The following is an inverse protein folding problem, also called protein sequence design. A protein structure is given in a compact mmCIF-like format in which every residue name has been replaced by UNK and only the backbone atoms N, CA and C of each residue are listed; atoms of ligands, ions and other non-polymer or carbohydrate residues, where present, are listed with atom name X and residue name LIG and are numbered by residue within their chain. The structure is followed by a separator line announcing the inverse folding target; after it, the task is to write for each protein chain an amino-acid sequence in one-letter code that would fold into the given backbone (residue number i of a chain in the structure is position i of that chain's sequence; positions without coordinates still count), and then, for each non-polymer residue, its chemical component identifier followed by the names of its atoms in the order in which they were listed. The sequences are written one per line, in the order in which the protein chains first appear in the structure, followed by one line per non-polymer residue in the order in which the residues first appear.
data_IF_936027072659
#
_entry.id   IF_936027072659
#
_cell.length_a   1.000
_cell.length_b   1.000
_cell.length_c   1.000
_cell.angle_alpha   90.00
_cell.angle_beta   90.00
_cell.angle_gamma   90.00
#
_symmetry.space_group_name_H-M   'P 1'
#
loop_
_entity.id
_entity.type
_entity.pdbx_description
1 polymer ?
#
# COMPACT_ATOMS: atom_id res chain seq x y z
N UNK A 1 -20.03 -0.06 10.18
CA UNK A 1 -19.21 0.54 8.28
C UNK A 1 -20.69 1.21 7.84
N UNK A 2 -21.47 0.12 7.76
CA UNK A 2 -22.94 1.14 7.05
C UNK A 2 -23.42 2.46 7.42
N UNK A 3 -23.76 2.16 8.89
CA UNK A 3 -24.17 3.66 9.90
C UNK A 3 -23.01 4.52 9.61
N UNK A 4 -21.96 4.00 9.73
CA UNK A 4 -21.23 5.30 9.62
C UNK A 4 -20.53 5.81 7.81
N UNK A 5 -20.79 5.55 7.34
CA UNK A 5 -20.62 6.32 5.99
C UNK A 5 -19.84 5.53 5.19
N UNK A 6 -19.02 4.40 5.91
CA UNK A 6 -17.63 3.92 5.13
C UNK A 6 -17.99 3.13 3.96
N UNK A 7 -17.36 3.60 3.01
CA UNK A 7 -17.45 2.80 1.67
C UNK A 7 -16.09 2.14 1.25
N UNK A 8 -15.58 2.04 2.04
CA UNK A 8 -13.84 0.83 1.87
C UNK A 8 -13.67 0.57 3.01
N UNK A 9 -12.86 -0.66 3.17
CA UNK A 9 -12.84 -1.22 4.20
C UNK A 9 -11.04 -1.76 3.74
N UNK A 10 -10.10 -2.27 5.00
CA UNK A 10 -9.23 -3.09 4.28
C UNK A 10 -8.36 -4.49 5.69
N UNK A 11 -8.80 -5.60 5.07
CA UNK A 11 -8.53 -6.70 5.76
C UNK A 11 -6.82 -6.83 5.59
N UNK A 12 -6.02 -7.40 7.21
CA UNK A 12 -4.57 -7.71 6.72
C UNK A 12 -4.82 -8.82 6.21
N UNK A 13 -5.87 -10.04 6.34
CA UNK A 13 -5.46 -11.45 6.03
C UNK A 13 -7.14 -11.56 5.56
N UNK A 14 -7.24 -12.68 5.29
CA UNK A 14 -8.43 -12.93 4.25
C UNK A 14 -9.08 -14.38 5.14
N UNK A 15 -10.00 -13.55 6.45
CA UNK A 15 -10.79 -13.89 7.36
C UNK A 15 -12.36 -14.48 6.97
N UNK A 16 -12.26 -15.92 6.52
CA UNK A 16 -13.72 -16.48 6.02
C UNK A 16 -14.83 -15.84 6.57
N UNK A 17 -15.20 -16.03 7.76
CA UNK A 17 -16.16 -15.22 8.97
C UNK A 17 -16.34 -13.82 8.67
N UNK A 18 -15.14 -13.08 8.46
CA UNK A 18 -15.21 -11.49 8.10
C UNK A 18 -15.64 -11.33 6.60
N UNK A 19 -15.17 -11.84 5.35
CA UNK A 19 -15.59 -12.48 3.96
C UNK A 19 -16.90 -12.43 3.76
N UNK A 20 -17.38 -13.30 4.30
CA UNK A 20 -18.49 -13.81 4.50
C UNK A 20 -19.63 -13.05 4.97
N UNK A 21 -19.49 -11.98 6.09
CA UNK A 21 -20.45 -11.12 6.63
C UNK A 21 -20.03 -10.10 5.62
N UNK A 22 -19.04 -9.52 4.85
CA UNK A 22 -19.00 -8.16 3.94
C UNK A 22 -19.62 -8.68 2.27
N UNK A 23 -20.02 -9.89 2.15
CA UNK A 23 -21.00 -10.43 1.31
C UNK A 23 -22.05 -9.35 0.73
N UNK A 24 -22.69 -8.69 -0.50
CA UNK A 24 -23.36 -7.65 -0.35
C UNK A 24 -23.72 -6.72 0.57
N UNK A 25 -22.81 -6.54 0.91
CA UNK A 25 -22.47 -5.12 1.82
C UNK A 25 -22.59 -4.05 0.81
N UNK A 26 -21.71 -4.02 -0.75
CA UNK A 26 -21.22 -2.65 -1.40
C UNK A 26 -19.80 -2.17 -1.46
N UNK A 27 -19.45 -2.34 -0.13
CA UNK A 27 -18.19 -2.07 0.45
C UNK A 27 -16.97 -2.23 -0.21
N UNK A 28 -16.08 -1.88 -0.81
CA UNK A 28 -14.74 -1.86 -1.37
C UNK A 28 -14.02 -2.45 -0.53
N UNK A 29 -13.18 -3.74 -0.99
CA UNK A 29 -12.34 -4.38 -0.49
C UNK A 29 -10.97 -4.66 -0.58
N UNK A 30 -10.04 -4.31 0.41
CA UNK A 30 -8.64 -4.59 0.47
C UNK A 30 -8.33 -5.65 1.11
N UNK A 31 -8.18 -6.56 0.25
CA UNK A 31 -7.89 -8.24 0.93
C UNK A 31 -6.63 -8.22 0.95
N UNK A 32 -5.70 -8.34 2.45
CA UNK A 32 -4.24 -8.81 2.38
C UNK A 32 -3.61 -10.15 2.15
N UNK A 33 -2.71 -10.67 2.16
CA UNK A 33 -1.88 -12.09 2.01
C UNK A 33 -1.02 -11.74 3.06
N UNK A 34 -0.81 -12.53 3.80
CA UNK A 34 -0.28 -12.24 5.65
C UNK A 34 1.65 -12.05 4.83
N UNK A 35 2.08 -11.86 5.42
CA UNK A 35 3.40 -11.83 5.50
C UNK A 35 4.08 -13.03 5.36
N UNK A 36 3.75 -13.95 6.35
CA UNK A 36 4.30 -15.29 6.33
C UNK A 36 4.11 -16.01 5.57
N UNK A 37 2.98 -15.97 4.36
CA UNK A 37 2.85 -16.32 2.94
C UNK A 37 3.54 -16.34 2.00
N UNK A 38 3.79 -15.19 1.86
CA UNK A 38 5.00 -14.52 0.72
C UNK A 38 5.73 -15.75 0.06
N UNK A 39 6.23 -15.94 0.92
CA UNK A 39 7.50 -17.16 -0.04
C UNK A 39 6.58 -18.23 -0.42
N UNK A 40 5.93 -18.86 0.30
CA UNK A 40 4.95 -19.46 -0.26
C UNK A 40 4.41 -18.92 -1.85
N UNK A 41 3.20 -18.23 -1.80
CA UNK A 41 3.03 -17.79 -3.31
C UNK A 41 3.69 -16.77 -3.92
N UNK A 42 5.19 -16.59 -3.87
CA UNK A 42 5.91 -16.16 -4.70
C UNK A 42 6.56 -17.68 -5.23
N UNK A 43 6.88 -18.93 -4.29
CA UNK A 43 7.36 -20.08 -5.16
C UNK A 43 6.69 -20.56 -6.20
N UNK A 44 5.47 -20.80 -6.78
CA UNK A 44 4.92 -20.76 -7.85
C UNK A 44 3.73 -20.20 -7.89
N UNK A 45 2.97 -20.26 -9.17
CA UNK A 45 2.01 -19.81 -9.75
C UNK A 45 0.55 -20.83 -9.13
N UNK A 46 0.62 -21.86 -8.72
CA UNK A 46 -0.36 -23.17 -7.68
C UNK A 46 -0.78 -22.89 -6.64
N UNK A 47 0.65 -22.70 -6.10
CA UNK A 47 0.67 -21.63 -5.21
C UNK A 47 -0.92 -20.52 -4.48
N UNK A 48 -0.45 -19.57 -5.59
CA UNK A 48 -0.76 -18.00 -6.14
C UNK A 48 -2.86 -19.07 -6.27
N UNK A 49 -2.46 -19.58 -7.12
CA UNK A 49 -4.29 -20.07 -7.47
C UNK A 49 -4.97 -21.14 -6.09
N UNK A 50 -4.18 -21.83 -5.61
CA UNK A 50 -4.55 -22.18 -4.15
C UNK A 50 -4.97 -21.00 -3.51
N UNK A 51 -4.13 -19.92 -3.13
CA UNK A 51 -5.03 -18.96 -2.60
C UNK A 51 -5.93 -18.35 -3.07
N UNK A 52 -5.96 -18.00 -4.34
CA UNK A 52 -6.97 -17.33 -4.98
C UNK A 52 -8.25 -17.97 -4.82
N UNK A 53 -8.34 -19.27 -5.37
CA UNK A 53 -9.55 -20.28 -4.79
C UNK A 53 -9.76 -20.37 -3.57
N UNK A 54 -9.30 -20.36 -2.13
CA UNK A 54 -9.51 -20.05 -1.19
C UNK A 54 -10.02 -19.13 -0.47
N UNK A 55 -9.78 -18.16 -0.86
CA UNK A 55 -9.60 -16.96 -0.23
C UNK A 55 -10.59 -15.62 -1.30
N UNK A 56 -10.64 -15.97 -2.68
CA UNK A 56 -10.86 -14.22 -3.43
C UNK A 56 -12.56 -15.35 -4.17
N UNK A 57 -11.55 -16.60 -4.83
CA UNK A 57 -12.98 -16.64 -5.82
C UNK A 57 -14.72 -17.10 -5.03
N UNK A 58 -14.33 -17.48 -3.82
CA UNK A 58 -15.66 -18.12 -2.97
C UNK A 58 -16.88 -17.21 -2.66
N UNK A 59 -15.95 -15.50 -3.06
CA UNK A 59 -16.32 -14.26 -2.30
C UNK A 59 -16.76 -13.07 -3.76
N UNK A 60 -16.26 -13.86 -4.45
CA UNK A 60 -16.81 -13.07 -5.50
C UNK A 60 -18.24 -13.50 -6.62
N UNK A 61 -18.87 -13.06 -7.30
CA UNK A 61 -19.25 -11.36 -7.30
C UNK A 61 -19.73 -10.81 -6.31
N UNK A 62 -19.95 -11.18 -5.28
CA UNK A 62 -21.52 -10.85 -3.86
C UNK A 62 -19.93 -9.78 -3.28
N UNK A 63 -19.03 -9.65 -3.07
CA UNK A 63 -17.85 -8.49 -2.80
C UNK A 63 -17.11 -8.07 -3.51
N UNK A 64 -16.95 -7.11 -3.47
CA UNK A 64 -16.14 -6.26 -4.15
C UNK A 64 -14.97 -6.09 -3.71
N UNK A 65 -13.78 -6.78 -4.41
CA UNK A 65 -12.83 -6.37 -3.99
C UNK A 65 -11.73 -5.73 -4.96
N UNK A 66 -11.20 -4.59 -4.36
CA UNK A 66 -10.70 -3.53 -5.31
C UNK A 66 -8.76 -3.97 -5.54
N UNK A 67 -8.41 -4.76 -4.35
CA UNK A 67 -6.69 -4.58 -4.30
C UNK A 67 -6.80 -5.93 -3.18
N UNK A 68 -5.44 -6.45 -4.21
CA UNK A 68 -4.89 -7.55 -3.50
C UNK A 68 -3.75 -6.96 -2.84
N UNK A 69 -3.62 -7.10 -1.76
CA UNK A 69 -1.87 -6.32 -1.33
C UNK A 69 -1.03 -7.99 -0.68
N UNK A 70 -0.20 -7.75 -1.27
CA UNK A 70 1.16 -8.39 -1.14
C UNK A 70 1.39 -8.24 -0.13
N UNK A 71 1.21 -9.09 1.80
CA UNK A 71 1.92 -8.21 2.37
C UNK A 71 1.39 -6.54 2.88
N UNK A 72 2.13 -6.76 4.52
CA UNK A 72 2.06 -5.01 4.87
C UNK A 72 3.52 -4.74 5.54
N UNK A 73 4.03 -3.48 5.30
CA UNK A 73 5.29 -3.14 5.58
C UNK A 73 6.12 -3.85 5.41
N UNK A 74 6.57 -5.01 4.30
CA UNK A 74 7.18 -5.73 4.47
C UNK A 74 8.94 -5.14 3.83
N UNK A 75 8.78 -4.32 3.07
CA UNK A 75 10.43 -3.92 2.17
C UNK A 75 10.37 -2.44 3.74
N UNK A 76 11.88 -3.17 3.45
CA UNK A 76 13.15 -3.78 3.39
C UNK A 76 13.37 -4.80 4.00
N UNK A 77 12.04 -5.53 5.03
CA UNK A 77 12.23 -6.65 5.89
C UNK A 77 12.80 -7.92 4.99
N UNK A 78 12.77 -9.17 6.10
CA UNK A 78 13.63 -9.94 5.34
C UNK A 78 12.72 -10.83 4.38
N UNK A 79 11.41 -10.44 4.53
CA UNK A 79 10.17 -11.11 3.13
C UNK A 79 10.19 -10.76 2.04
N UNK A 80 11.37 -9.28 2.25
CA UNK A 80 10.62 -8.34 0.26
C UNK A 80 11.05 -8.77 -0.49
N UNK A 81 11.89 -9.68 -0.72
CA UNK A 81 12.29 -10.20 -1.58
C UNK A 81 10.86 -10.92 -2.32
N UNK A 82 10.20 -11.49 -1.63
CA UNK A 82 9.04 -12.32 -2.47
C UNK A 82 7.73 -11.38 -2.16
N UNK A 83 7.91 -10.28 -2.13
CA UNK A 83 6.67 -9.66 -2.58
C UNK A 83 6.58 -9.70 -4.19
N UNK A 84 7.88 -9.25 -5.09
CA UNK A 84 7.19 -8.81 -6.22
C UNK A 84 6.97 -10.37 -6.98
N UNK A 85 7.81 -11.41 -6.89
CA UNK A 85 7.40 -12.66 -7.41
C UNK A 85 5.76 -13.01 -6.92
N UNK A 86 5.56 -12.87 -5.52
CA UNK A 86 3.87 -13.47 -4.75
C UNK A 86 3.15 -12.57 -6.00
N UNK A 87 3.21 -11.09 -6.04
CA UNK A 87 2.21 -10.33 -6.97
C UNK A 87 2.36 -10.69 -8.54
N UNK A 88 3.32 -11.11 -9.04
CA UNK A 88 3.19 -11.89 -10.17
C UNK A 88 2.51 -13.13 -10.59
N UNK A 89 2.72 -13.88 -9.85
CA UNK A 89 2.00 -15.37 -9.78
C UNK A 89 0.96 -14.82 -9.52
N UNK A 90 0.03 -14.19 -8.20
CA UNK A 90 -1.69 -13.67 -8.45
C UNK A 90 -1.90 -13.05 -9.63
N UNK A 91 -1.14 -12.18 -10.46
CA UNK A 91 -1.49 -11.33 -11.38
C UNK A 91 -1.62 -12.32 -12.47
N UNK A 92 -0.81 -13.40 -13.04
CA UNK A 92 -0.56 -14.56 -13.78
C UNK A 92 -1.88 -15.57 -13.65
N UNK A 93 -2.22 -16.08 -12.18
CA UNK A 93 -3.50 -16.41 -11.94
C UNK A 93 -4.74 -15.75 -12.70
N UNK A 94 -4.54 -14.57 -11.55
CA UNK A 94 -6.06 -13.88 -12.38
C UNK A 94 -5.96 -13.15 -14.02
N UNK A 95 -4.87 -13.15 -14.50
CA UNK A 95 -5.40 -13.13 -15.78
C UNK A 95 -5.53 -14.01 -16.93
N UNK A 96 -4.76 -15.71 -16.45
CA UNK A 96 -5.11 -16.66 -16.93
C UNK A 96 -6.98 -17.02 -16.53
N UNK A 97 -7.67 -16.94 -15.75
CA UNK A 97 -8.69 -17.19 -15.27
C UNK A 97 -9.62 -16.41 -15.62
N UNK A 98 -9.44 -15.03 -16.08
CA UNK A 98 -10.00 -13.94 -16.69
C UNK A 98 -10.47 -12.86 -15.61
N UNK A 99 -10.12 -13.08 -14.97
CA UNK A 99 -10.54 -12.67 -13.94
C UNK A 99 -10.12 -10.69 -13.68
N UNK A 100 -10.92 -9.99 -13.81
CA UNK A 100 -10.05 -8.19 -13.94
C UNK A 100 -10.70 -7.74 -12.84
N UNK A 101 -11.75 -7.86 -11.55
CA UNK A 101 -12.13 -7.19 -10.48
C UNK A 101 -11.32 -6.24 -9.54
N UNK A 102 -9.98 -7.46 -9.63
CA UNK A 102 -9.28 -6.94 -8.46
C UNK A 102 -7.59 -6.57 -9.25
N UNK A 103 -7.18 -5.69 -8.18
CA UNK A 103 -5.83 -4.83 -8.97
C UNK A 103 -4.90 -5.62 -7.91
N UNK A 104 -3.81 -6.26 -8.04
CA UNK A 104 -2.76 -7.12 -7.18
C UNK A 104 -1.73 -5.17 -6.58
N UNK A 105 -1.68 -5.46 -5.32
CA UNK A 105 -0.44 -4.49 -5.11
C UNK A 105 0.02 -4.91 -3.91
N UNK A 106 0.92 -3.99 -3.20
CA UNK A 106 1.08 -4.09 -1.73
C UNK A 106 0.85 -3.07 -0.94
N UNK A 107 1.63 -3.03 0.18
CA UNK A 107 1.83 -1.47 1.53
C UNK A 107 2.60 -1.60 1.80
N UNK A 108 3.26 -0.27 1.47
CA UNK A 108 4.53 0.50 2.35
C UNK A 108 4.75 1.15 3.00
N UNK A 109 5.47 1.57 4.16
CA UNK A 109 5.30 2.74 4.93
C UNK A 109 6.72 3.57 4.80
N UNK A 110 6.99 4.28 5.50
CA UNK A 110 8.19 5.48 5.27
C UNK A 110 9.19 5.07 5.60
N UNK A 111 9.29 3.28 6.23
CA UNK A 111 10.23 2.95 5.99
C UNK A 111 11.28 2.85 5.17
N UNK A 112 10.77 2.64 4.38
CA UNK A 112 11.64 2.92 2.58
C UNK A 112 12.18 3.94 2.41
N UNK A 113 12.48 4.54 2.73
CA UNK A 113 12.98 5.79 2.52
C UNK A 113 14.10 6.28 3.80
N UNK A 114 14.58 7.72 3.67
CA UNK A 114 15.40 8.21 4.26
C UNK A 114 15.64 9.48 3.61
N UNK A 115 16.68 10.82 4.43
CA UNK A 115 16.68 11.50 3.94
C UNK A 115 15.41 12.67 3.94
N UNK A 116 14.33 12.43 4.89
CA UNK A 116 12.87 13.32 4.24
C UNK A 116 12.91 14.40 5.19
N UNK A 117 13.85 15.08 5.13
CA UNK A 117 13.77 16.21 5.52
C UNK A 117 14.45 16.98 4.93
N UNK A 118 14.46 18.45 3.95
CA UNK A 118 12.78 18.25 3.48
C UNK A 118 12.09 17.85 2.53
N UNK A 119 10.72 17.15 2.38
CA UNK A 119 10.43 16.47 1.48
C UNK A 119 10.81 16.19 0.36
N UNK A 120 11.00 17.21 -0.63
CA UNK A 120 12.25 17.07 -1.87
C UNK A 120 13.24 16.29 -1.85
N UNK A 121 13.85 16.29 -0.81
CA UNK A 121 15.60 15.36 -0.43
C UNK A 121 15.44 14.31 -0.30
N UNK A 122 13.61 13.39 0.30
CA UNK A 122 14.00 11.94 0.51
C UNK A 122 14.91 11.29 -0.75
N UNK A 123 15.11 10.28 -0.60
CA UNK A 123 15.25 9.17 -1.01
C UNK A 123 15.10 7.76 -0.80
N UNK A 124 14.86 6.57 -1.41
CA UNK A 124 15.06 5.53 -1.10
C UNK A 124 15.98 4.88 -0.60
N UNK A 125 15.81 4.25 0.88
CA UNK A 125 17.20 3.27 1.36
C UNK A 125 17.51 2.65 0.41
N UNK A 126 19.02 2.24 0.61
CA UNK A 126 20.01 1.20 0.11
C UNK A 126 19.06 -0.05 -0.17
N UNK A 127 18.98 -0.58 0.76
CA UNK A 127 18.06 -2.03 0.76
C UNK A 127 17.04 -1.91 0.26
N UNK A 128 16.08 -0.62 0.28
CA UNK A 128 14.33 -0.50 -0.25
C UNK A 128 14.70 -0.90 -2.02
N UNK A 129 15.72 0.12 -2.39
CA UNK A 129 16.08 0.79 -3.76
C UNK A 129 15.55 -0.41 -4.90
N UNK A 130 16.22 -1.54 -5.15
CA UNK A 130 16.02 -2.92 -5.95
C UNK A 130 14.83 -2.99 -6.30
N UNK A 131 13.98 -3.72 -5.22
CA UNK A 131 12.77 -4.18 -4.82
C UNK A 131 11.74 -3.09 -5.41
N UNK A 132 11.68 -2.33 -4.62
CA UNK A 132 10.69 -0.58 -4.91
C UNK A 132 11.01 -0.78 -6.54
N UNK A 133 11.82 -0.17 -7.18
CA UNK A 133 12.36 -0.55 -8.38
C UNK A 133 11.69 -1.47 -9.45
N UNK A 134 11.52 -2.76 -9.38
CA UNK A 134 10.84 -4.03 -9.47
C UNK A 134 9.43 -3.56 -9.32
N UNK A 135 8.93 -3.56 -8.18
CA UNK A 135 7.34 -3.37 -7.19
C UNK A 135 7.03 -2.30 -8.33
N UNK A 136 7.57 -1.10 -8.44
CA UNK A 136 6.86 -0.08 -9.36
C UNK A 136 7.08 -0.53 -10.89
N UNK A 137 7.59 -1.42 -11.29
CA UNK A 137 8.05 -1.44 -12.47
C UNK A 137 6.90 -2.36 -13.11
N UNK A 138 6.65 -3.32 -12.14
CA UNK A 138 4.97 -4.64 -11.71
C UNK A 138 3.93 -3.93 -12.08
N UNK A 139 3.66 -2.66 -10.98
CA UNK A 139 2.62 -1.90 -10.94
C UNK A 139 2.13 -1.01 -12.18
N UNK A 140 2.98 -0.59 -12.47
CA UNK A 140 2.87 0.12 -13.65
C UNK A 140 2.57 -0.80 -15.09
N UNK A 141 3.40 -1.44 -15.38
CA UNK A 141 2.69 -2.80 -16.00
C UNK A 141 1.00 -3.15 -16.22
N UNK A 142 0.72 -3.46 -14.56
CA UNK A 142 -0.69 -3.80 -14.13
C UNK A 142 -1.85 -3.16 -14.05
N UNK A 143 -0.96 -1.31 -14.20
CA UNK A 143 -2.14 -0.48 -13.81
C UNK A 143 -2.64 -0.21 -12.28
N UNK A 144 -2.05 -0.90 -11.96
CA UNK A 144 -1.97 -0.99 -9.77
C UNK A 144 -1.40 0.43 -9.22
N UNK A 145 -1.93 0.41 -8.25
CA UNK A 145 -1.28 1.87 -7.56
C UNK A 145 -0.22 1.32 -6.81
N UNK A 146 0.29 1.89 -5.61
CA UNK A 146 0.66 1.84 -4.37
C UNK A 146 0.39 1.90 -3.39
N UNK A 147 0.37 1.26 -2.61
CA UNK A 147 -0.85 1.76 -1.11
C UNK A 147 0.66 1.85 -0.19
N UNK A 148 0.35 3.24 0.62
CA UNK A 148 1.50 3.31 1.58
C UNK A 148 0.48 3.94 3.29
N UNK A 149 0.99 3.36 3.61
CA UNK A 149 0.96 3.70 5.88
C UNK A 149 1.43 4.70 5.70
N UNK A 150 0.66 6.31 5.99
CA UNK A 150 1.17 6.96 6.69
C UNK A 150 0.82 7.77 8.01
N UNK A 151 1.70 8.11 8.42
CA UNK A 151 1.45 8.38 10.22
C UNK A 151 2.16 9.40 10.51
N UNK A 152 1.78 10.66 10.43
CA UNK A 152 2.40 11.79 10.92
C UNK A 152 2.99 11.72 12.31
N UNK A 153 1.99 10.96 13.59
CA UNK A 153 2.34 11.07 14.83
C UNK A 153 3.83 10.32 14.76
N UNK A 154 4.19 9.05 14.11
CA UNK A 154 5.71 8.61 14.64
C UNK A 154 6.51 9.89 14.18
N UNK A 155 6.44 10.70 13.01
CA UNK A 155 7.53 11.37 12.55
C UNK A 155 7.63 12.87 14.06
N UNK A 156 6.47 13.64 14.69
CA UNK A 156 6.32 14.15 15.66
C UNK A 156 6.76 12.93 16.81
N UNK A 157 6.46 12.14 17.21
CA UNK A 157 6.55 11.60 18.59
C UNK A 157 8.75 11.22 18.82
N UNK A 158 8.88 11.45 17.36
CA UNK A 158 10.40 10.83 16.78
C UNK A 158 11.60 12.10 17.25
N UNK A 159 10.88 13.37 17.08
CA UNK A 159 11.45 14.54 17.02
C UNK A 159 10.45 15.45 17.42
N UNK A 160 10.08 15.22 18.60
CA UNK A 160 8.99 16.53 18.99
C UNK A 160 9.23 17.95 19.77
N UNK A 161 10.65 18.51 19.98
CA UNK A 161 11.48 19.44 19.89
C UNK A 161 11.23 20.35 18.54
N UNK A 162 11.11 19.51 17.35
CA UNK A 162 11.48 19.99 16.10
C UNK A 162 10.23 20.25 15.29
N UNK A 163 9.51 19.10 14.86
CA UNK A 163 8.15 19.05 14.43
C UNK A 163 7.15 19.65 15.68
N UNK A 164 6.45 20.60 15.49
CA UNK A 164 4.88 20.60 16.34
C UNK A 164 3.72 19.92 16.73
N UNK A 165 3.26 19.40 17.44
CA UNK A 165 2.02 18.72 17.30
C UNK A 165 0.88 19.34 16.82
N UNK A 166 0.94 20.48 16.45
CA UNK A 166 -0.05 20.72 15.31
C UNK A 166 0.07 20.87 14.12
N UNK A 167 1.07 20.34 13.23
CA UNK A 167 1.34 19.92 12.21
C UNK A 167 1.15 18.33 12.23
N UNK A 168 1.30 18.24 13.05
CA UNK A 168 0.95 16.30 13.15
C UNK A 168 -0.50 15.68 12.94
N UNK A 169 -1.58 16.78 13.69
CA UNK A 169 -2.64 16.95 13.81
C UNK A 169 -3.55 17.92 13.15
N UNK A 170 -2.70 17.96 11.83
CA UNK A 170 -3.78 19.17 10.71
C UNK A 170 -4.16 19.84 11.21
N UNK A 171 -3.90 20.57 12.36
CA UNK A 171 -4.32 21.66 12.78
C UNK A 171 -4.45 23.28 11.63
N UNK A 172 -5.61 23.83 11.56
CA UNK A 172 -5.85 24.91 10.57
C UNK A 172 -4.74 25.96 10.53
N UNK A 173 -4.34 25.86 12.11
CA UNK A 173 -3.62 27.28 12.11
C UNK A 173 -1.78 26.81 12.32
N UNK A 174 -1.51 25.73 12.38
CA UNK A 174 -0.37 25.26 12.14
C UNK A 174 0.60 25.87 11.71
N UNK A 175 2.02 26.45 12.51
CA UNK A 175 3.20 27.13 11.95
C UNK A 175 3.77 25.91 10.73
N UNK A 176 2.98 25.98 9.27
CA UNK A 176 4.23 25.51 8.40
C UNK A 176 5.73 25.40 8.14
N UNK A 177 5.99 25.14 7.09
CA UNK A 177 7.56 25.06 7.01
C UNK A 177 7.56 25.31 4.90
N UNK A 178 8.64 25.46 4.50
CA UNK A 178 9.23 25.76 3.49
C UNK A 178 9.97 24.79 3.24
N UNK A 179 9.82 24.04 1.67
CA UNK A 179 10.67 22.94 0.73
C UNK A 179 10.87 23.49 -0.38
N UNK A 180 11.60 24.23 -0.88
CA UNK A 180 11.84 25.13 -2.27
C UNK A 180 10.56 26.28 -2.23
N UNK A 181 9.66 26.33 -2.94
CA UNK A 181 8.78 26.72 -3.42
C UNK A 181 7.30 26.23 -2.59
N UNK A 182 7.51 25.00 -2.21
CA UNK A 182 6.37 24.44 -1.80
C UNK A 182 6.58 24.91 -0.56
N UNK A 183 4.75 25.25 -0.01
CA UNK A 183 4.55 24.87 1.72
C UNK A 183 4.20 24.15 2.63
N UNK A 184 4.26 23.35 2.94
CA UNK A 184 3.72 22.42 3.97
C UNK A 184 2.89 22.95 4.99
N UNK A 185 1.74 22.73 5.18
CA UNK A 185 0.99 23.24 6.60
C UNK A 185 0.61 21.75 7.07
N UNK A 186 1.17 21.09 7.52
CA UNK A 186 0.70 19.63 7.91
C UNK A 186 1.15 18.33 7.34
N UNK A 187 1.73 17.70 8.33
CA UNK A 187 2.36 16.50 8.38
C UNK A 187 2.30 15.84 7.25
N UNK A 188 1.03 15.39 7.11
CA UNK A 188 0.70 14.75 5.98
C UNK A 188 0.76 14.69 4.80
N UNK A 189 0.77 15.89 4.05
CA UNK A 189 1.15 16.90 3.33
C UNK A 189 2.41 16.64 2.97
N UNK A 190 3.54 16.75 4.16
CA UNK A 190 4.74 16.78 4.14
C UNK A 190 5.01 15.30 4.12
N UNK A 191 4.77 14.33 3.79
CA UNK A 191 5.11 12.44 3.96
C UNK A 191 4.69 12.45 2.87
N UNK A 192 3.36 12.82 2.28
CA UNK A 192 2.67 12.50 1.05
C UNK A 192 3.52 12.49 0.16
N UNK A 193 4.42 13.61 -0.82
CA UNK A 193 4.75 13.77 -1.70
C UNK A 193 6.44 13.42 -1.59
N UNK A 194 7.42 13.06 -0.11
CA UNK A 194 8.34 11.85 -0.01
C UNK A 194 7.76 10.48 -0.58
N UNK A 195 6.80 10.25 -0.18
CA UNK A 195 5.97 8.72 -1.43
C UNK A 195 5.62 8.88 -2.15
N UNK A 196 5.38 10.00 -3.05
CA UNK A 196 5.20 10.20 -4.42
C UNK A 196 6.09 10.42 -5.28
N UNK A 197 7.45 11.15 -4.75
CA UNK A 197 8.13 11.81 -5.65
C UNK A 197 9.31 10.41 -6.13
N UNK A 198 9.97 9.91 -5.26
CA UNK A 198 10.99 8.85 -5.92
C UNK A 198 10.04 7.58 -6.51
N UNK A 199 9.28 7.72 -6.37
CA UNK A 199 7.87 6.53 -6.87
C UNK A 199 7.72 6.78 -8.33
N UNK A 200 8.00 8.12 -8.67
CA UNK A 200 7.66 8.74 -10.17
C UNK A 200 8.84 8.82 -10.56
N UNK A 201 9.51 7.81 -11.39
CA UNK A 201 9.60 7.67 -12.81
C UNK A 201 9.03 8.05 -13.57
N UNK A 202 8.77 9.28 -13.94
CA UNK A 202 8.42 9.93 -15.24
C UNK A 202 7.24 9.85 -15.95
N UNK A 203 6.20 9.01 -15.16
CA UNK A 203 4.86 9.19 -15.62
C UNK A 203 3.94 8.45 -14.98
N UNK A 204 2.43 9.07 -14.94
CA UNK A 204 1.18 9.18 -14.80
C UNK A 204 0.69 9.05 -13.26
N UNK A 205 -0.14 9.46 -13.24
CA UNK A 205 -1.55 9.51 -11.80
C UNK A 205 -2.37 8.64 -11.63
N UNK A 206 -2.28 8.07 -10.43
CA UNK A 206 -2.93 7.57 -9.87
C UNK A 206 -2.82 6.68 -8.59
N UNK A 207 -2.47 7.33 -7.23
CA UNK A 207 -2.60 6.90 -6.20
C UNK A 207 -3.89 6.96 -5.13
N UNK A 208 -4.40 5.79 -4.48
CA UNK A 208 -5.52 5.83 -3.51
C UNK A 208 -5.06 5.50 -2.37
N UNK A 209 -4.97 6.76 -1.71
CA UNK A 209 -4.81 6.59 -0.04
C UNK A 209 -6.36 5.91 0.37
#
# INVERSE_FOLDING_TARGET
MKRCGMSKVRLFEPKPEVLQALRGSGLGVSLGIRNEDLSTLASSTDAARTWLTTNYYPYIPDLNVLYITAGNEVIPGSNAQYVVPALKNIQAVLAQDKKTGALPTTVVSGTVFQDTYPPSGATLKSEALPIMTDLIAFLKGVGGPLLVNIYPYFAYAANPSTISLDLALLQPNATGFMDGSLKYTNLFDAIYPVHQCLVMLKTTNDIVV
#
